data_IF_101331998849
#
_entry.id   IF_101331998849
#
_cell.length_a   1.000
_cell.length_b   1.000
_cell.length_c   1.000
_cell.angle_alpha   90.00
_cell.angle_beta   90.00
_cell.angle_gamma   90.00
#
_symmetry.space_group_name_H-M   'P 1'
#
loop_
_entity.id
_entity.type
_entity.pdbx_description
1 polymer ?
#
# COMPACT_ATOMS: atom_id res chain seq x y z
N UNK A 1 16.96 -31.14 9.89
CA UNK A 1 16.43 -30.39 9.78
C UNK A 1 15.93 -29.96 8.26
N UNK A 2 14.65 -30.87 8.04
CA UNK A 2 13.76 -30.60 6.79
C UNK A 2 12.38 -29.84 6.38
N UNK A 3 13.13 -28.63 6.10
CA UNK A 3 12.02 -27.72 5.99
C UNK A 3 11.27 -27.97 4.48
N UNK A 4 11.93 -28.27 3.89
CA UNK A 4 11.77 -28.54 2.50
C UNK A 4 10.18 -28.78 1.75
N UNK A 5 10.45 -30.33 2.24
CA UNK A 5 8.85 -30.62 1.01
C UNK A 5 7.43 -30.51 1.89
N UNK A 6 7.88 -30.31 3.06
CA UNK A 6 6.58 -30.00 4.24
C UNK A 6 5.84 -28.84 3.73
N UNK A 7 6.80 -27.67 3.22
CA UNK A 7 6.10 -26.55 3.17
C UNK A 7 5.38 -26.27 1.76
N UNK A 8 5.93 -27.91 0.70
CA UNK A 8 5.82 -27.69 -0.46
C UNK A 8 3.91 -28.67 -0.68
N UNK A 9 4.00 -29.46 0.48
CA UNK A 9 2.85 -30.14 0.73
C UNK A 9 1.46 -29.13 0.99
N UNK A 10 2.23 -28.26 1.90
CA UNK A 10 1.18 -27.33 2.66
C UNK A 10 0.54 -26.33 1.45
N UNK A 11 1.36 -25.67 0.88
CA UNK A 11 0.95 -25.06 -0.47
C UNK A 11 -0.16 -25.81 -1.17
N UNK A 12 0.38 -27.23 -1.80
CA UNK A 12 -0.49 -27.85 -2.39
C UNK A 12 -1.97 -27.66 -2.00
N UNK A 13 -1.78 -27.84 -0.67
CA UNK A 13 -3.12 -28.29 -0.27
C UNK A 13 -3.87 -27.25 -0.27
N UNK A 14 -3.44 -25.75 0.26
CA UNK A 14 -4.07 -24.49 0.00
C UNK A 14 -4.64 -24.49 -0.96
N UNK A 15 -3.09 -24.46 -2.50
CA UNK A 15 -3.75 -24.69 -3.58
C UNK A 15 -5.19 -25.53 -4.31
N UNK A 16 -5.22 -26.60 -4.07
CA UNK A 16 -6.31 -27.87 -3.74
C UNK A 16 -8.18 -27.04 -2.67
N UNK A 17 -7.59 -26.61 -2.10
CA UNK A 17 -8.88 -26.01 -1.01
C UNK A 17 -9.23 -24.86 -1.80
N UNK A 18 -8.50 -23.96 -2.38
CA UNK A 18 -8.45 -22.30 -2.63
C UNK A 18 -8.56 -22.02 -4.13
N UNK A 19 -8.52 -23.56 -5.11
CA UNK A 19 -7.97 -23.48 -6.04
C UNK A 19 -6.66 -22.38 -6.91
N UNK A 20 -6.14 -22.86 -7.77
CA UNK A 20 -4.90 -22.18 -8.56
C UNK A 20 -4.81 -20.54 -8.74
N UNK A 21 -6.42 -20.23 -9.78
CA UNK A 21 -6.77 -19.10 -9.59
C UNK A 21 -7.15 -18.11 -8.89
N UNK A 22 -7.34 -18.25 -7.40
CA UNK A 22 -7.79 -17.42 -6.37
C UNK A 22 -6.69 -16.81 -5.66
N UNK A 23 -5.40 -17.52 -5.53
CA UNK A 23 -4.41 -16.94 -4.99
C UNK A 23 -4.03 -15.62 -5.91
N UNK A 24 -3.64 -15.61 -7.19
CA UNK A 24 -3.36 -14.36 -8.01
C UNK A 24 -4.10 -13.42 -7.88
N UNK A 25 -5.58 -14.01 -7.80
CA UNK A 25 -6.93 -12.76 -7.58
C UNK A 25 -6.54 -11.97 -6.28
N UNK A 26 -6.28 -12.82 -5.00
CA UNK A 26 -6.52 -12.25 -3.28
C UNK A 26 -5.58 -11.35 -3.45
N UNK A 27 -4.30 -11.79 -4.14
CA UNK A 27 -2.54 -10.80 -4.00
C UNK A 27 -2.82 -9.69 -4.66
N UNK A 28 -3.41 -9.71 -5.91
CA UNK A 28 -3.57 -8.91 -7.03
C UNK A 28 -4.42 -7.75 -6.28
N UNK A 29 -5.74 -7.85 -5.80
CA UNK A 29 -6.64 -7.55 -4.97
C UNK A 29 -6.00 -6.76 -3.71
N UNK A 30 -5.59 -7.24 -3.36
CA UNK A 30 -4.52 -7.08 -1.55
C UNK A 30 -3.78 -5.75 -2.09
N UNK A 31 -2.64 -6.34 -3.34
CA UNK A 31 -1.72 -5.20 -4.07
C UNK A 31 -2.21 -4.32 -4.35
N UNK A 32 -3.21 -3.80 -4.98
CA UNK A 32 -3.98 -2.96 -5.11
C UNK A 32 -4.48 -2.23 -3.88
N UNK A 33 -5.22 -2.58 -2.65
CA UNK A 33 -5.74 -1.63 -1.88
C UNK A 33 -4.63 -1.71 -0.71
N UNK A 34 -2.98 -1.71 -0.86
CA UNK A 34 -2.48 -1.40 -0.10
C UNK A 34 -1.40 -0.10 -1.23
N UNK A 35 -1.90 -0.29 -2.36
CA UNK A 35 -0.87 0.94 -2.93
C UNK A 35 -1.62 2.40 -2.92
N UNK A 36 -3.23 2.01 -2.79
CA UNK A 36 -4.29 3.29 -2.62
C UNK A 36 -4.23 3.33 -1.16
N UNK A 37 -4.13 2.96 -0.53
CA UNK A 37 -3.39 3.46 0.84
C UNK A 37 -2.51 3.83 0.80
N UNK A 38 -1.26 3.09 0.67
CA UNK A 38 0.01 3.94 0.54
C UNK A 38 -0.22 5.36 -0.12
N UNK A 39 -0.65 5.25 -0.79
CA UNK A 39 -0.53 6.70 -1.89
C UNK A 39 -1.72 7.80 -0.91
N UNK A 40 -3.13 7.63 -0.57
CA UNK A 40 -3.46 8.04 0.07
C UNK A 40 -2.86 8.29 1.80
N UNK A 41 -1.79 7.77 2.92
CA UNK A 41 -1.17 7.96 3.90
C UNK A 41 -0.20 9.05 2.85
N UNK A 42 0.44 8.94 1.90
CA UNK A 42 1.56 9.89 1.55
C UNK A 42 0.91 11.52 1.44
N UNK A 43 -0.52 11.57 0.61
CA UNK A 43 -1.14 12.46 0.01
C UNK A 43 -1.52 12.84 1.20
N UNK A 44 -2.12 12.76 2.48
CA UNK A 44 -2.69 12.88 3.79
C UNK A 44 -1.37 13.83 4.40
N UNK A 45 -0.17 13.10 4.45
CA UNK A 45 0.94 13.70 4.79
C UNK A 45 1.61 14.97 4.47
N UNK A 46 1.75 14.65 3.02
CA UNK A 46 1.40 16.04 2.15
C UNK A 46 1.17 17.14 2.85
N UNK A 47 -0.64 17.34 2.41
CA UNK A 47 -1.27 17.97 2.75
C UNK A 47 -1.19 19.15 4.03
N UNK A 48 -0.72 18.86 5.01
CA UNK A 48 -0.39 18.91 6.35
C UNK A 48 0.94 19.43 6.51
N UNK A 49 2.05 19.07 5.66
CA UNK A 49 3.04 19.59 5.23
C UNK A 49 2.93 20.94 4.44
N UNK A 50 2.01 21.28 3.60
CA UNK A 50 1.75 22.27 2.63
C UNK A 50 1.17 23.40 3.62
N UNK A 51 -0.27 22.66 4.37
CA UNK A 51 -0.57 24.37 5.57
C UNK A 51 0.12 24.46 6.58
N UNK A 52 1.26 24.37 6.30
CA UNK A 52 2.37 24.76 7.50
C UNK A 52 3.15 25.80 6.93
N UNK A 53 3.11 26.65 5.65
CA UNK A 53 3.62 27.46 5.50
C UNK A 53 2.82 28.70 5.63
N UNK A 54 3.47 29.91 6.29
CA UNK A 54 2.82 31.23 6.17
C UNK A 54 2.75 31.91 5.26
N UNK A 55 1.53 32.30 4.73
CA UNK A 55 1.24 33.49 3.67
C UNK A 55 2.38 34.51 4.31
N UNK A 56 3.61 34.34 4.52
CA UNK A 56 4.15 35.83 4.39
C UNK A 56 4.90 36.35 3.54
N UNK A 57 3.92 36.71 2.62
CA UNK A 57 4.17 37.17 1.10
C UNK A 57 3.30 38.14 0.61
N UNK A 58 3.23 38.96 1.64
CA UNK A 58 2.80 40.36 0.86
C UNK A 58 3.23 41.78 1.66
N UNK A 59 4.22 42.19 0.87
CA UNK A 59 4.70 43.42 1.28
C UNK A 59 3.70 44.98 0.97
N UNK A 60 3.44 45.71 1.81
CA UNK A 60 2.66 46.59 1.39
C UNK A 60 3.45 47.44 0.28
N UNK A 61 2.03 48.09 -0.49
CA UNK A 61 2.91 48.83 -1.74
C UNK A 61 3.31 49.92 -1.32
N UNK A 62 4.40 50.59 -1.97
CA UNK A 62 5.01 51.75 -1.82
C UNK A 62 3.98 53.00 -1.70
N UNK A 63 4.50 54.04 -0.89
CA UNK A 63 4.12 55.32 -0.57
C UNK A 63 4.73 56.02 0.12
#
# INVERSE_FOLDING_TARGET
MSGGPELWIIVALVVVLFGGSRLPKIARNLGRAQGELKKGLAEGNADVKNESKPESGSTPPSA
#
